data_IF_369885111407
#
_entry.id   IF_369885111407
#
_cell.length_a   1.000
_cell.length_b   1.000
_cell.length_c   1.000
_cell.angle_alpha   90.00
_cell.angle_beta   90.00
_cell.angle_gamma   90.00
#
_symmetry.space_group_name_H-M   'P 1'
#
loop_
_entity.id
_entity.type
_entity.pdbx_description
1 polymer ?
#
# COMPACT_ATOMS: atom_id res chain seq x y z
N UNK A 1 -24.03 -20.36 15.89
CA UNK A 1 -23.58 -19.73 14.92
C UNK A 1 -22.15 -19.80 14.80
N UNK A 2 -21.97 -20.23 13.54
CA UNK A 2 -19.75 -19.85 13.70
C UNK A 2 -19.84 -18.80 12.93
N UNK A 3 -19.31 -17.51 13.74
CA UNK A 3 -18.76 -16.52 13.45
C UNK A 3 -17.83 -16.06 12.86
N UNK A 4 -17.18 -16.95 13.23
CA UNK A 4 -15.55 -16.98 12.16
C UNK A 4 -16.20 -17.33 10.50
N UNK A 5 -17.25 -17.86 10.16
CA UNK A 5 -17.41 -18.21 8.74
C UNK A 5 -18.11 -16.84 8.06
N UNK A 6 -18.90 -16.13 9.53
CA UNK A 6 -19.53 -15.01 9.07
C UNK A 6 -18.55 -14.21 9.06
N UNK A 7 -17.51 -13.65 9.58
CA UNK A 7 -16.91 -12.94 9.56
C UNK A 7 -16.22 -13.12 8.07
N UNK A 8 -15.79 -14.34 7.44
CA UNK A 8 -14.89 -14.37 6.04
C UNK A 8 -16.03 -14.17 5.17
N UNK A 9 -17.05 -14.29 4.93
CA UNK A 9 -18.45 -14.32 4.28
C UNK A 9 -18.58 -12.34 3.79
N UNK A 10 -17.87 -11.82 4.90
CA UNK A 10 -18.35 -10.32 5.09
C UNK A 10 -16.97 -9.62 3.83
N UNK A 11 -15.78 -10.23 4.46
CA UNK A 11 -14.86 -10.42 3.06
C UNK A 11 -15.16 -10.53 1.97
N UNK A 12 -15.62 -11.07 1.50
CA UNK A 12 -15.89 -11.64 0.27
C UNK A 12 -16.55 -10.39 -0.48
N UNK A 13 -17.64 -9.86 0.63
CA UNK A 13 -19.00 -9.14 0.22
C UNK A 13 -18.44 -7.38 0.56
N UNK A 14 -17.18 -7.49 0.76
CA UNK A 14 -16.44 -5.87 1.20
C UNK A 14 -17.29 -5.25 2.31
N UNK A 15 -17.40 -6.30 2.93
CA UNK A 15 -18.32 -5.65 4.15
C UNK A 15 -17.60 -5.57 5.09
N UNK A 16 -16.58 -4.87 5.71
CA UNK A 16 -15.26 -4.79 6.88
C UNK A 16 -16.23 -4.45 7.93
N UNK A 17 -17.92 -3.46 7.62
CA UNK A 17 -18.14 -3.22 9.21
C UNK A 17 -18.49 -4.49 9.78
N UNK A 18 -19.28 -5.47 8.83
CA UNK A 18 -19.28 -6.72 9.35
C UNK A 18 -18.57 -7.92 9.73
N UNK A 19 -17.30 -7.60 9.08
CA UNK A 19 -16.58 -8.42 9.14
C UNK A 19 -15.64 -8.28 10.83
N UNK A 20 -15.98 -7.32 11.28
CA UNK A 20 -15.53 -6.43 12.44
C UNK A 20 -16.05 -6.95 13.34
N UNK A 21 -17.75 -6.86 13.31
CA UNK A 21 -19.15 -7.18 14.10
C UNK A 21 -18.95 -8.54 14.62
N UNK A 22 -18.49 -9.48 13.24
CA UNK A 22 -18.68 -10.66 13.25
C UNK A 22 -17.22 -11.40 13.99
N UNK A 23 -16.54 -10.84 14.32
CA UNK A 23 -14.88 -10.77 14.63
C UNK A 23 -15.20 -10.65 16.24
N UNK A 24 -15.55 -9.62 16.32
CA UNK A 24 -16.07 -9.26 17.91
C UNK A 24 -16.73 -10.03 18.87
N UNK A 25 -18.18 -11.08 18.09
CA UNK A 25 -19.04 -12.01 18.49
C UNK A 25 -18.53 -12.79 18.89
N UNK A 26 -17.63 -13.51 17.71
CA UNK A 26 -16.49 -14.86 18.25
C UNK A 26 -15.60 -14.75 19.48
N UNK A 27 -14.62 -13.60 19.50
CA UNK A 27 -14.29 -13.43 20.74
C UNK A 27 -15.13 -12.97 21.84
N UNK A 28 -16.32 -12.85 21.90
CA UNK A 28 -16.84 -12.80 22.88
C UNK A 28 -16.97 -13.92 23.58
N UNK A 29 -17.91 -14.89 22.94
CA UNK A 29 -17.99 -16.39 22.85
C UNK A 29 -16.91 -17.11 23.61
N UNK A 30 -15.60 -17.03 22.58
CA UNK A 30 -14.20 -18.16 22.84
C UNK A 30 -13.66 -17.36 24.04
N UNK A 31 -13.31 -16.16 24.19
CA UNK A 31 -12.04 -15.41 24.41
C UNK A 31 -10.89 -15.62 24.39
N UNK A 32 -10.09 -16.21 23.55
CA UNK A 32 -9.57 -16.44 22.39
C UNK A 32 -8.38 -15.62 22.15
N UNK A 33 -7.07 -16.05 22.46
CA UNK A 33 -6.17 -14.86 21.68
C UNK A 33 -6.04 -14.92 20.66
N UNK A 34 -6.35 -15.70 19.76
CA UNK A 34 -6.75 -15.99 18.25
C UNK A 34 -7.85 -15.21 17.50
N UNK A 35 -8.94 -15.09 18.41
CA UNK A 35 -10.01 -14.15 18.36
C UNK A 35 -9.33 -12.88 18.43
N UNK A 36 -8.90 -12.94 19.63
CA UNK A 36 -8.52 -10.83 19.61
C UNK A 36 -7.48 -10.79 18.58
N UNK A 37 -6.69 -11.51 18.03
CA UNK A 37 -6.09 -11.08 16.88
C UNK A 37 -6.69 -10.96 16.09
N UNK A 38 -7.55 -11.75 15.47
CA UNK A 38 -8.58 -11.39 14.38
C UNK A 38 -9.51 -10.13 14.45
N UNK A 39 -10.19 -10.28 15.39
CA UNK A 39 -10.83 -8.14 15.81
C UNK A 39 -9.52 -7.66 15.81
N UNK A 40 -8.13 -6.69 15.96
CA UNK A 40 -7.57 -6.16 15.99
C UNK A 40 -6.96 -6.28 14.03
N UNK A 41 -7.06 -6.98 13.50
CA UNK A 41 -7.21 -7.09 11.80
C UNK A 41 -8.47 -6.47 11.41
N UNK A 42 -9.53 -7.49 12.05
CA UNK A 42 -10.31 -6.34 11.47
C UNK A 42 -11.15 -4.85 11.71
N UNK A 43 -10.01 -4.53 12.81
CA UNK A 43 -10.20 -3.10 13.18
C UNK A 43 -9.42 -2.48 11.76
N UNK A 44 -8.39 -2.84 12.16
CA UNK A 44 -7.39 -2.28 10.94
C UNK A 44 -7.71 -2.17 9.33
N UNK A 45 -8.64 -3.18 8.85
CA UNK A 45 -8.87 -3.30 8.33
C UNK A 45 -10.29 -2.24 7.40
N UNK A 46 -11.10 -2.19 8.49
CA UNK A 46 -12.17 -1.30 8.51
C UNK A 46 -12.25 1.04 8.44
N UNK A 47 -10.58 0.34 9.08
CA UNK A 47 -10.30 2.18 9.50
C UNK A 47 -9.40 2.55 8.10
N UNK A 48 -8.81 0.99 7.46
CA UNK A 48 -8.30 1.83 6.01
C UNK A 48 -8.90 1.57 5.18
N UNK A 49 -9.87 0.55 5.30
CA UNK A 49 -10.88 0.92 3.91
C UNK A 49 -11.85 2.74 4.09
N UNK A 50 -12.05 2.64 5.25
CA UNK A 50 -12.88 4.77 5.50
C UNK A 50 -11.63 5.21 4.85
N UNK A 51 -10.12 4.79 5.01
CA UNK A 51 -9.28 5.88 4.50
C UNK A 51 -9.27 5.97 3.36
N UNK A 52 -9.49 4.68 2.69
CA UNK A 52 -9.57 3.96 0.99
C UNK A 52 -10.64 5.22 0.21
N UNK A 53 -11.75 4.53 0.92
CA UNK A 53 -13.22 5.12 0.66
C UNK A 53 -12.88 7.16 0.72
N UNK A 54 -12.33 7.51 1.72
CA UNK A 54 -11.96 9.05 1.61
C UNK A 54 -11.41 9.56 0.60
N UNK A 55 -10.07 8.78 0.43
CA UNK A 55 -9.01 9.20 -0.53
C UNK A 55 -9.77 8.97 -1.78
N UNK A 56 -10.62 7.74 -2.06
CA UNK A 56 -11.53 8.19 -3.50
C UNK A 56 -12.20 8.81 -3.84
N UNK A 57 -12.78 9.41 -2.83
CA UNK A 57 -13.25 11.08 -2.85
C UNK A 57 -12.73 12.61 -3.91
N UNK A 58 -11.36 12.55 -3.28
CA UNK A 58 -10.69 13.48 -4.21
C UNK A 58 -10.58 13.38 -5.63
N UNK A 59 -10.76 14.67 -6.09
CA UNK A 59 -10.95 15.39 -7.18
C UNK A 59 -9.51 14.35 -8.32
N UNK A 60 -9.38 13.49 -8.91
CA UNK A 60 -8.49 12.56 -9.72
C UNK A 60 -7.51 13.71 -10.86
N UNK A 61 -8.29 14.97 -11.07
CA UNK A 61 -7.50 15.45 -11.68
C UNK A 61 -6.60 16.83 -11.06
N UNK A 62 -7.14 16.61 -9.39
CA UNK A 62 -5.57 17.30 -8.99
C UNK A 62 -4.85 16.50 -8.07
N UNK A 63 -3.64 16.88 -8.91
CA UNK A 63 -2.69 16.07 -8.61
C UNK A 63 -1.51 16.38 -7.34
N UNK A 64 -2.20 17.82 -6.93
CA UNK A 64 -1.54 18.38 -5.99
C UNK A 64 -2.44 17.55 -4.11
N UNK A 65 -3.34 17.58 -4.54
CA UNK A 65 -4.72 16.96 -3.54
C UNK A 65 -4.18 15.23 -2.96
N UNK A 66 -3.94 14.63 -4.35
CA UNK A 66 -3.79 13.71 -4.53
C UNK A 66 -2.24 13.22 -3.77
N UNK A 67 -1.55 13.76 -3.55
CA UNK A 67 -0.04 13.39 -3.53
C UNK A 67 -0.21 14.21 -1.64
N UNK A 68 -1.25 14.78 -1.68
CA UNK A 68 -1.58 15.59 0.03
C UNK A 68 -0.10 16.83 0.10
N UNK A 69 0.24 17.76 -0.90
CA UNK A 69 1.46 18.28 -1.08
C UNK A 69 1.16 19.82 -1.44
N UNK A 70 1.47 20.92 -1.13
CA UNK A 70 1.04 22.30 -1.80
C UNK A 70 1.96 22.26 -3.16
N UNK A 71 1.26 23.51 -4.16
CA UNK A 71 1.54 23.74 -4.99
C UNK A 71 3.40 24.08 -5.25
N UNK A 72 3.58 24.58 -4.44
CA UNK A 72 4.78 25.40 -3.85
C UNK A 72 5.71 24.07 -3.34
N UNK A 73 5.61 22.87 -3.90
CA UNK A 73 5.57 21.73 -3.01
C UNK A 73 7.36 21.57 -4.03
N UNK A 74 8.57 20.92 -3.54
CA UNK A 74 9.71 20.93 -3.82
C UNK A 74 9.79 19.39 -4.36
N UNK A 75 10.54 19.01 -5.72
CA UNK A 75 10.95 17.55 -6.62
C UNK A 75 11.08 16.80 -5.04
N UNK A 76 11.95 16.53 -4.04
CA UNK A 76 12.14 15.95 -2.84
C UNK A 76 10.73 15.89 -1.96
N UNK A 77 10.13 16.70 -1.82
CA UNK A 77 9.20 16.94 -1.16
C UNK A 77 7.54 15.84 -1.79
N UNK A 78 7.35 15.97 -2.89
CA UNK A 78 6.79 15.20 -3.68
C UNK A 78 6.94 13.43 -3.85
N UNK A 79 8.29 13.52 -3.87
CA UNK A 79 8.80 12.45 -3.86
C UNK A 79 8.57 11.07 -2.37
N UNK A 80 8.86 11.99 -1.43
CA UNK A 80 8.69 11.61 -0.04
C UNK A 80 7.06 11.61 0.14
N UNK A 81 6.08 12.11 -0.36
CA UNK A 81 4.97 11.72 -0.35
C UNK A 81 4.63 11.08 -0.78
N UNK A 82 4.38 10.97 -2.30
CA UNK A 82 4.51 9.49 -3.05
C UNK A 82 4.76 8.10 -1.97
N UNK A 83 6.21 8.09 -2.20
CA UNK A 83 6.63 7.03 -1.24
C UNK A 83 5.89 6.67 0.00
N UNK A 84 5.10 7.49 0.98
CA UNK A 84 4.63 7.23 2.26
C UNK A 84 3.14 6.79 1.64
N UNK A 85 2.79 7.13 0.34
CA UNK A 85 1.49 6.94 -0.08
C UNK A 85 1.00 5.21 -0.11
N UNK A 86 2.04 5.29 -0.80
CA UNK A 86 2.10 3.80 -1.89
C UNK A 86 2.76 2.53 -0.96
N UNK A 87 3.12 2.85 0.07
CA UNK A 87 3.60 2.24 1.16
C UNK A 87 2.22 2.14 2.23
N UNK A 88 1.28 2.70 2.18
CA UNK A 88 -0.08 2.38 2.62
C UNK A 88 -0.77 1.72 1.78
N UNK A 89 -1.01 2.38 0.60
CA UNK A 89 -1.93 1.66 -0.29
C UNK A 89 -1.52 0.74 -0.81
N UNK A 90 -0.96 0.33 -0.82
CA UNK A 90 0.07 -0.86 -1.60
C UNK A 90 -1.23 -2.15 -2.13
N UNK A 91 -1.90 -2.91 -2.97
CA UNK A 91 -2.61 -3.96 -2.77
C UNK A 91 -2.26 -5.17 -1.97
N UNK A 92 -0.94 -5.32 -2.49
CA UNK A 92 0.03 -6.51 -1.65
C UNK A 92 0.10 -6.42 -0.32
N UNK A 93 0.00 -5.06 0.66
CA UNK A 93 0.22 -4.69 1.72
C UNK A 93 -1.12 -4.48 2.65
N UNK A 94 -2.29 -4.03 1.84
CA UNK A 94 -3.21 -3.81 3.00
C UNK A 94 -4.40 -5.22 2.37
N UNK A 95 -4.47 -5.78 1.39
CA UNK A 95 -5.23 -7.27 1.20
C UNK A 95 -6.42 -6.42 0.33
N UNK A 96 -6.44 -5.21 0.49
CA UNK A 96 -8.01 -4.70 0.10
C UNK A 96 -7.67 -4.35 -1.57
N UNK A 97 -8.77 -5.18 -2.18
CA UNK A 97 -8.60 -4.46 -3.58
C UNK A 97 -8.94 -3.04 -3.84
N UNK A 98 -9.83 -2.42 -3.45
CA UNK A 98 -10.09 -1.46 -3.68
C UNK A 98 -8.89 -0.38 -3.70
N UNK A 99 -7.43 -0.62 -3.04
CA UNK A 99 -6.73 -0.40 -2.65
C UNK A 99 -6.06 0.17 -3.62
N UNK A 100 -6.06 -0.85 -4.68
CA UNK A 100 -5.71 -0.52 -6.17
C UNK A 100 -5.97 0.62 -6.92
N UNK A 101 -6.68 0.99 -6.62
CA UNK A 101 -7.54 2.31 -6.95
C UNK A 101 -7.04 3.57 -6.95
N UNK A 102 -6.43 3.86 -5.55
CA UNK A 102 -6.23 5.06 -5.01
C UNK A 102 -4.63 4.70 -4.50
N UNK A 103 -3.76 3.72 -5.26
CA UNK A 103 -2.55 3.51 -5.64
C UNK A 103 -2.05 4.09 -7.09
N UNK A 104 -3.02 3.69 -7.69
CA UNK A 104 -3.56 3.91 -9.32
C UNK A 104 -3.50 5.12 -9.45
N UNK A 105 -4.07 6.35 -8.85
CA UNK A 105 -3.96 7.54 -8.74
C UNK A 105 -3.06 8.70 -8.25
N UNK A 106 -2.39 7.74 -7.61
CA UNK A 106 -1.24 8.55 -6.70
C UNK A 106 0.09 8.20 -7.88
N UNK A 107 -0.05 7.21 -8.17
CA UNK A 107 1.19 7.16 -9.70
C UNK A 107 1.26 7.65 -10.70
N UNK A 108 -0.53 8.10 -10.97
CA UNK A 108 -0.61 9.30 -12.16
C UNK A 108 -0.38 10.74 -11.85
N UNK A 109 -0.81 10.68 -10.11
CA UNK A 109 0.08 12.51 -10.08
C UNK A 109 1.60 12.57 -9.92
N UNK A 110 2.10 11.29 -8.83
CA UNK A 110 3.49 11.33 -9.23
C UNK A 110 4.37 11.22 -10.75
N UNK A 111 3.50 10.39 -11.54
CA UNK A 111 3.93 10.39 -13.30
C UNK A 111 4.15 11.52 -13.55
N UNK A 112 3.29 12.68 -13.15
CA UNK A 112 2.99 14.07 -13.39
C UNK A 112 3.82 14.92 -12.43
N UNK A 113 3.84 15.47 -11.09
CA UNK A 113 4.48 16.10 -10.78
C UNK A 113 6.16 15.76 -10.25
N UNK A 114 6.15 14.91 -10.12
CA UNK A 114 8.03 14.34 -9.79
C UNK A 114 8.39 14.33 -10.87
N UNK A 115 8.04 14.56 -11.83
CA UNK A 115 9.03 15.33 -13.76
C UNK A 115 8.54 16.59 -13.27
N UNK A 116 9.78 17.53 -13.75
CA UNK A 116 9.40 19.31 -13.37
C UNK A 116 8.76 19.75 -14.82
N UNK A 117 9.19 19.24 -15.98
CA UNK A 117 8.82 19.50 -17.34
C UNK A 117 7.25 19.29 -17.63
N UNK A 118 7.11 18.28 -17.12
CA UNK A 118 5.92 16.94 -16.80
C UNK A 118 4.53 18.17 -16.04
N UNK A 119 5.19 18.47 -14.87
CA UNK A 119 4.47 19.66 -13.77
C UNK A 119 4.39 20.47 -14.22
N UNK A 120 5.64 21.40 -15.13
CA UNK A 120 5.24 22.60 -15.94
C UNK A 120 4.51 22.43 -16.59
N UNK A 121 3.94 21.64 -17.61
CA UNK A 121 2.60 21.68 -18.48
C UNK A 121 1.29 21.54 -18.04
N UNK A 122 1.25 20.58 -16.34
CA UNK A 122 0.50 20.63 -16.24
C UNK A 122 -0.05 21.29 -15.48
N UNK A 123 0.71 22.05 -14.64
CA UNK A 123 0.32 23.69 -14.49
C UNK A 123 -0.31 24.47 -15.22
N UNK A 124 0.44 24.57 -16.72
CA UNK A 124 0.04 25.77 -17.59
C UNK A 124 -1.55 25.35 -18.24
N UNK A 125 -1.67 23.85 -18.11
CA UNK A 125 -3.01 23.30 -18.46
C UNK A 125 -4.12 23.88 -17.77
N UNK A 126 -3.66 23.93 -16.08
CA UNK A 126 -4.12 24.64 -15.13
C UNK A 126 -5.17 26.10 -15.41
N UNK A 127 -3.95 26.71 -15.50
CA UNK A 127 -4.02 28.35 -15.78
C UNK A 127 -5.00 28.84 -17.11
N UNK A 128 -4.58 28.11 -17.59
CA UNK A 128 -5.12 28.40 -19.22
C UNK A 128 -6.89 28.98 -18.81
N UNK A 129 -6.97 29.82 -19.49
CA UNK A 129 -8.32 30.29 -19.54
C UNK A 129 -9.08 29.00 -20.18
N UNK A 130 -10.21 28.70 -20.04
CA UNK A 130 -11.00 27.61 -20.60
C UNK A 130 -11.79 28.73 -21.82
N UNK A 131 -10.68 29.25 -22.92
CA UNK A 131 -11.45 29.45 -24.40
C UNK A 131 -11.79 28.24 -24.97
N UNK A 132 -12.92 27.79 -25.19
CA UNK A 132 -13.86 27.78 -25.87
C UNK A 132 -13.36 26.63 -26.57
N UNK A 133 -13.33 25.52 -26.50
CA UNK A 133 -12.87 24.16 -27.06
C UNK A 133 -13.50 24.24 -28.61
N UNK A 134 -12.92 24.72 -29.99
CA UNK A 134 -13.18 24.58 -31.19
C UNK A 134 -11.75 23.26 -31.39
N UNK A 135 -12.00 22.02 -31.58
CA UNK A 135 -10.83 20.65 -31.79
C UNK A 135 -11.81 19.50 -31.11
N UNK A 136 -11.47 18.61 -31.97
CA UNK A 136 -12.91 17.52 -32.02
C UNK A 136 -12.67 16.98 -31.05
N UNK A 137 -14.04 16.77 -30.99
CA UNK A 137 -14.63 15.77 -29.62
C UNK A 137 -14.57 14.23 -29.59
N UNK A 138 -13.51 13.56 -29.00
CA UNK A 138 -13.78 12.29 -28.60
C UNK A 138 -14.41 13.03 -27.26
N UNK A 139 -15.64 12.47 -27.76
CA UNK A 139 -17.27 12.26 -26.47
C UNK A 139 -16.72 10.34 -26.18
N UNK A 140 -16.47 9.72 -25.37
CA UNK A 140 -17.29 8.66 -24.54
C UNK A 140 -16.99 8.86 -23.12
N UNK A 141 -17.93 8.51 -22.11
CA UNK A 141 -17.88 9.84 -20.95
C UNK A 141 -17.65 8.31 -19.78
N UNK A 142 -16.87 7.25 -20.00
CA UNK A 142 -16.56 6.46 -18.82
C UNK A 142 -14.96 5.83 -18.96
N UNK A 143 -14.38 6.41 -20.05
CA UNK A 143 -12.85 5.85 -20.50
C UNK A 143 -11.39 6.86 -19.90
N UNK A 144 -12.29 8.15 -19.34
CA UNK A 144 -11.32 9.41 -19.45
C UNK A 144 -10.07 9.04 -18.47
N UNK A 145 -10.32 8.09 -17.48
CA UNK A 145 -8.92 7.89 -17.06
C UNK A 145 -8.20 6.53 -17.29
N UNK A 146 -8.88 5.85 -18.06
CA UNK A 146 -8.22 4.47 -19.00
C UNK A 146 -7.40 5.08 -19.92
N UNK A 147 -8.31 6.01 -20.77
CA UNK A 147 -7.30 6.90 -22.34
C UNK A 147 -6.71 7.87 -21.99
N UNK A 148 -6.89 8.38 -20.20
CA UNK A 148 -5.52 9.56 -19.96
C UNK A 148 -4.45 8.35 -19.79
N UNK A 149 -5.14 7.45 -18.99
CA UNK A 149 -3.77 6.30 -18.51
C UNK A 149 -3.15 6.04 -19.77
N UNK A 150 -3.68 5.62 -20.63
CA UNK A 150 -3.52 4.42 -21.84
C UNK A 150 -2.96 5.08 -22.72
N UNK A 151 -3.76 7.08 -23.54
CA UNK A 151 -3.07 7.28 -24.69
C UNK A 151 -1.48 8.42 -24.38
N UNK A 152 -1.64 8.80 -22.44
CA UNK A 152 0.09 9.36 -22.42
C UNK A 152 0.83 8.33 -22.11
N UNK A 153 0.23 6.97 -21.88
CA UNK A 153 1.43 5.88 -22.01
C UNK A 153 2.03 5.32 -23.44
N UNK A 154 1.11 5.46 -24.29
CA UNK A 154 1.25 5.04 -25.62
C UNK A 154 1.34 5.67 -26.71
N UNK A 155 1.23 6.85 -26.69
CA UNK A 155 1.19 8.22 -27.81
C UNK A 155 2.79 8.64 -27.85
N UNK A 156 3.75 8.55 -26.99
CA UNK A 156 5.13 8.99 -26.72
C UNK A 156 5.70 7.33 -26.94
N UNK A 157 5.39 6.69 -27.90
CA UNK A 157 7.14 5.77 -28.03
C UNK A 157 7.11 5.17 -27.46
N UNK A 158 6.96 4.60 -26.37
CA UNK A 158 7.68 3.48 -25.45
C UNK A 158 7.27 2.74 -25.84
N UNK A 159 8.18 1.45 -26.35
CA UNK A 159 8.44 0.21 -26.63
C UNK A 159 9.36 -0.44 -25.79
N UNK A 160 8.75 -0.52 -24.13
CA UNK A 160 9.67 -1.69 -23.88
C UNK A 160 9.05 -2.37 -22.77
N UNK A 161 8.60 -3.86 -22.46
CA UNK A 161 8.33 -4.63 -21.36
C UNK A 161 8.59 -3.62 -19.51
N UNK A 162 7.59 -3.66 -18.97
CA UNK A 162 7.48 -2.86 -17.82
C UNK A 162 8.44 -4.01 -17.06
N UNK A 163 9.68 -3.49 -16.99
CA UNK A 163 10.59 -4.36 -15.96
C UNK A 163 10.94 -3.41 -15.00
N UNK A 164 9.94 -3.81 -14.11
CA UNK A 164 9.91 -2.81 -12.26
C UNK A 164 11.38 -2.86 -12.13
N UNK A 165 11.93 -2.05 -12.51
CA UNK A 165 13.53 -2.21 -11.62
C UNK A 165 13.66 -1.45 -10.34
N UNK A 166 13.66 -3.05 -9.15
CA UNK A 166 13.64 -3.23 -8.09
C UNK A 166 14.70 -2.54 -7.41
N UNK A 167 15.30 -1.97 -8.19
CA UNK A 167 17.00 -1.50 -7.18
C UNK A 167 16.79 -0.25 -6.36
N UNK A 168 16.14 0.76 -6.47
CA UNK A 168 15.56 2.08 -5.84
C UNK A 168 14.55 1.46 -4.76
N UNK A 169 13.24 0.24 -4.89
CA UNK A 169 12.68 0.06 -4.36
C UNK A 169 13.29 -0.47 -2.97
N UNK A 170 14.29 -1.94 -3.65
CA UNK A 170 15.07 -2.70 -2.70
C UNK A 170 15.99 -2.23 -1.76
N UNK A 171 16.90 -0.36 -2.34
CA UNK A 171 17.56 -0.07 -1.53
C UNK A 171 16.97 0.91 -0.33
N UNK A 172 15.56 1.78 -0.82
CA UNK A 172 15.19 1.94 0.20
C UNK A 172 14.58 1.49 1.17
N UNK A 173 14.03 0.11 0.98
CA UNK A 173 12.89 -0.81 1.76
C UNK A 173 14.20 -1.47 2.39
N UNK A 174 14.87 -1.94 2.07
CA UNK A 174 15.85 -2.66 3.39
C UNK A 174 17.26 -1.71 4.15
N UNK A 175 16.78 -0.25 3.60
CA UNK A 175 17.47 0.81 4.74
C UNK A 175 16.65 0.60 6.04
N UNK A 176 14.96 1.03 5.29
CA UNK A 176 13.99 1.14 6.38
C UNK A 176 13.68 0.21 7.26
N UNK A 177 13.74 -1.06 6.59
CA UNK A 177 13.42 -2.34 7.18
C UNK A 177 14.27 -2.78 8.32
N UNK A 178 15.53 -2.61 7.78
CA UNK A 178 17.32 -2.79 8.50
C UNK A 178 16.73 -2.15 10.27
N UNK A 179 16.40 -1.19 9.89
CA UNK A 179 15.89 -0.27 11.52
C UNK A 179 14.84 -0.50 12.34
N UNK A 180 14.31 -1.73 11.71
CA UNK A 180 12.56 -2.26 12.52
C UNK A 180 12.77 -3.55 13.30
N UNK A 181 13.95 -4.65 12.48
CA UNK A 181 14.01 -5.52 12.64
C UNK A 181 15.34 -6.22 13.59
N UNK A 182 16.16 -5.47 14.33
CA UNK A 182 17.24 -5.58 15.10
C UNK A 182 16.50 -5.12 16.47
N UNK A 183 15.52 -5.57 17.22
CA UNK A 183 14.99 -6.39 18.12
C UNK A 183 14.39 -7.49 18.49
N UNK A 184 15.63 -8.42 17.89
CA UNK A 184 15.13 -10.03 18.61
C UNK A 184 15.44 -10.90 17.59
N UNK A 185 16.53 -11.49 16.78
CA UNK A 185 16.49 -13.29 16.71
C UNK A 185 18.11 -13.50 17.30
N UNK A 186 18.47 -13.39 18.29
CA UNK A 186 19.58 -14.03 18.92
C UNK A 186 19.39 -16.06 19.33
N UNK A 187 19.63 -16.28 18.01
CA UNK A 187 19.97 -18.16 18.04
C UNK A 187 20.75 -18.08 16.58
N UNK A 188 21.78 -17.78 16.44
CA UNK A 188 22.64 -18.71 15.29
C UNK A 188 24.21 -17.80 15.59
N UNK A 189 24.44 -18.07 17.06
CA UNK A 189 26.04 -18.06 17.48
C UNK A 189 26.05 -19.01 17.71
N UNK A 190 27.36 -19.55 16.47
CA UNK A 190 28.08 -20.57 16.67
C UNK A 190 28.77 -21.13 17.77
N UNK A 191 29.26 -20.26 19.00
CA UNK A 191 29.79 -20.41 20.33
C UNK A 191 28.74 -20.88 21.16
N UNK A 192 27.98 -20.40 21.33
CA UNK A 192 26.31 -20.89 22.19
C UNK A 192 25.67 -21.84 21.62
N UNK A 193 25.71 -22.60 20.13
CA UNK A 193 25.49 -24.00 19.89
C UNK A 193 26.12 -24.74 20.31
N UNK A 194 27.94 -24.92 20.57
CA UNK A 194 28.71 -25.87 21.17
C UNK A 194 28.51 -25.48 22.47
N UNK A 195 28.23 -24.59 23.37
CA UNK A 195 27.75 -24.51 24.48
C UNK A 195 27.03 -26.18 24.93
N UNK A 196 25.70 -25.88 24.54
CA UNK A 196 24.58 -26.07 24.04
C UNK A 196 24.48 -27.73 23.71
N UNK A 197 25.10 -28.51 23.17
CA UNK A 197 25.48 -29.58 22.82
C UNK A 197 26.92 -30.50 23.92
N UNK A 198 27.75 -29.21 24.79
CA UNK A 198 28.66 -29.54 25.47
C UNK A 198 27.78 -30.46 26.62
N UNK A 199 26.80 -29.44 26.91
CA UNK A 199 25.74 -29.76 28.35
C UNK A 199 25.30 -30.78 28.15
N UNK A 200 24.29 -31.15 27.42
CA UNK A 200 23.43 -32.43 26.73
C UNK A 200 24.61 -33.73 26.74
N UNK A 201 25.54 -33.25 26.01
CA UNK A 201 26.98 -34.81 26.24
C UNK A 201 27.11 -34.88 27.29
N UNK A 202 27.37 -34.02 28.07
CA UNK A 202 27.95 -34.19 29.70
C UNK A 202 26.80 -35.01 30.34
N UNK A 203 25.54 -34.42 30.79
CA UNK A 203 24.34 -35.20 31.61
C UNK A 203 23.67 -36.39 30.99
N UNK A 204 24.29 -36.60 29.90
CA UNK A 204 23.92 -38.14 28.85
C UNK A 204 25.05 -39.32 29.69
N UNK A 205 26.50 -38.78 29.57
CA UNK A 205 27.22 -39.38 30.53
C UNK A 205 27.12 -39.80 31.99
N UNK A 206 26.85 -38.50 32.39
CA UNK A 206 26.22 -39.17 34.13
C UNK A 206 25.24 -39.41 34.44
N UNK A 207 24.09 -40.16 33.19
CA UNK A 207 23.51 -41.01 33.35
C UNK A 207 23.71 -42.11 33.31
N UNK A 208 24.59 -42.35 32.62
CA UNK A 208 25.35 -43.95 31.85
C UNK A 208 26.47 -44.49 33.21
N UNK A 209 27.27 -43.64 34.18
CA UNK A 209 27.74 -44.34 35.81
C UNK A 209 27.03 -44.54 36.60
#
# INVERSE_FOLDING_TARGET
MNYSEAARSCLSRKDYAGYLENAQKQYELTGSAEDAREVEKARKALSLHKEIEKFLRKDPSDYYDILGVSKDATQPEIKRAFNMLIMKFHPDRTGIHESGAVSGMIQSAYATLGNPEKRRRYDMAREAPTFSRAGPRFTHGDDIMQNVFFNVFHTQGYQGPFTYSNDLYDHLYSQMYRRFTHRRHSTNDPDAQRIFVFLIVIVLILLTM
#
